data_IF_228552808817
#
_entry.id   IF_228552808817
#
_cell.length_a   1.000
_cell.length_b   1.000
_cell.length_c   1.000
_cell.angle_alpha   90.00
_cell.angle_beta   90.00
_cell.angle_gamma   90.00
#
_symmetry.space_group_name_H-M   'P 1'
#
loop_
_entity.id
_entity.type
_entity.pdbx_description
1 polymer ?
#
# COMPACT_ATOMS: atom_id res chain seq x y z
N UNK A 1 -3.62 -7.49 -22.91
CA UNK A 1 -3.58 -7.00 -21.27
C UNK A 1 -3.05 -6.01 -22.29
N UNK A 2 -4.15 -4.54 -22.39
CA UNK A 2 -2.93 -3.55 -22.77
C UNK A 2 -1.94 -2.95 -21.96
N UNK A 3 -0.69 -2.89 -22.64
CA UNK A 3 0.19 -3.03 -22.06
C UNK A 3 0.37 -0.87 -21.42
N UNK A 4 0.22 -0.69 -20.17
CA UNK A 4 0.43 0.76 -19.83
C UNK A 4 1.46 1.20 -20.22
N UNK A 5 1.24 2.67 -20.79
CA UNK A 5 2.17 3.89 -20.70
C UNK A 5 3.67 3.37 -19.83
N UNK A 6 4.65 3.34 -20.78
CA UNK A 6 6.08 3.31 -20.09
C UNK A 6 6.52 5.11 -20.02
N UNK A 7 6.45 4.69 -18.65
CA UNK A 7 7.06 6.52 -18.36
C UNK A 7 8.58 6.52 -17.81
N UNK A 8 9.54 7.35 -18.80
CA UNK A 8 10.73 7.56 -18.03
C UNK A 8 11.04 8.03 -16.76
N UNK A 9 12.11 7.70 -16.10
CA UNK A 9 12.61 7.96 -14.97
C UNK A 9 12.25 9.47 -14.08
N UNK A 10 12.44 10.49 -15.05
CA UNK A 10 11.62 11.71 -14.91
C UNK A 10 10.74 12.17 -15.46
N UNK A 11 10.24 11.79 -16.05
CA UNK A 11 8.87 12.03 -17.23
C UNK A 11 7.81 12.32 -16.45
N UNK A 12 7.86 13.97 -16.90
CA UNK A 12 6.65 14.58 -16.31
C UNK A 12 5.34 14.61 -17.50
N UNK A 13 4.75 13.88 -17.21
CA UNK A 13 2.96 13.96 -17.96
C UNK A 13 2.42 15.12 -17.63
N UNK A 14 1.94 15.98 -18.88
CA UNK A 14 1.46 16.97 -18.67
C UNK A 14 -0.24 16.79 -18.27
N UNK A 15 -0.91 16.96 -17.77
CA UNK A 15 -2.49 17.37 -16.94
C UNK A 15 -2.07 15.96 -16.25
N UNK A 16 -0.86 15.10 -15.80
CA UNK A 16 -1.62 14.17 -14.84
C UNK A 16 -0.21 14.30 -13.80
N UNK A 17 -0.30 15.67 -13.25
CA UNK A 17 0.59 15.41 -12.08
C UNK A 17 0.86 15.21 -10.97
N UNK A 18 -0.17 13.55 -11.00
CA UNK A 18 0.11 12.55 -9.72
C UNK A 18 0.99 11.69 -10.20
N UNK A 19 1.74 11.72 -11.24
CA UNK A 19 2.39 10.83 -12.05
C UNK A 19 4.41 11.61 -11.68
N UNK A 20 4.01 12.27 -11.21
CA UNK A 20 5.58 13.39 -10.72
C UNK A 20 6.42 12.38 -9.65
N UNK A 21 7.55 12.16 -9.96
CA UNK A 21 8.39 11.72 -8.87
C UNK A 21 8.54 11.74 -7.78
N UNK A 22 8.66 13.45 -7.77
CA UNK A 22 8.56 13.78 -6.23
C UNK A 22 7.05 12.88 -5.56
N UNK A 23 6.28 12.61 -5.87
CA UNK A 23 5.38 12.08 -5.08
C UNK A 23 5.69 10.34 -4.32
N UNK A 24 6.23 10.24 -5.57
CA UNK A 24 6.74 8.49 -5.19
C UNK A 24 7.83 8.66 -3.79
N UNK A 25 8.90 9.38 -3.88
CA UNK A 25 9.68 9.97 -2.96
C UNK A 25 8.52 10.28 -1.58
N UNK A 26 7.82 10.94 -1.81
CA UNK A 26 6.99 11.25 -0.59
C UNK A 26 6.35 9.94 -0.11
N UNK A 27 5.76 8.94 -0.66
CA UNK A 27 4.70 8.14 -1.18
C UNK A 27 6.43 7.01 -0.08
N UNK A 28 7.30 6.81 -0.73
CA UNK A 28 8.19 6.02 0.26
C UNK A 28 8.98 6.65 1.32
N UNK A 29 8.85 7.93 1.75
CA UNK A 29 9.07 8.52 3.36
C UNK A 29 7.84 7.59 4.55
N UNK A 30 7.03 8.38 3.47
CA UNK A 30 5.78 7.64 4.15
C UNK A 30 5.41 6.23 4.64
N UNK A 31 6.06 5.34 3.52
CA UNK A 31 5.88 3.97 3.95
C UNK A 31 7.09 3.24 4.97
N UNK A 32 8.18 3.81 4.53
CA UNK A 32 9.52 3.86 5.61
C UNK A 32 8.76 4.07 7.25
N UNK A 33 8.17 4.82 7.36
CA UNK A 33 7.54 5.75 8.44
C UNK A 33 6.37 4.79 9.03
N UNK A 34 5.38 3.67 8.29
CA UNK A 34 4.78 3.26 8.22
C UNK A 34 5.25 1.84 8.52
N UNK A 35 6.55 1.41 8.22
CA UNK A 35 7.15 -0.09 8.68
C UNK A 35 7.54 0.19 9.96
N UNK A 36 7.94 1.53 10.30
CA UNK A 36 8.96 1.96 11.80
C UNK A 36 7.24 1.56 12.89
N UNK A 37 6.23 2.48 12.43
CA UNK A 37 4.75 2.05 13.08
C UNK A 37 4.66 0.76 13.45
N UNK A 38 5.04 0.36 12.49
CA UNK A 38 4.74 -1.76 12.57
C UNK A 38 5.53 -2.20 13.97
N UNK A 39 6.52 -1.88 13.45
CA UNK A 39 7.78 -2.43 14.65
C UNK A 39 7.55 -2.08 15.98
N UNK A 40 7.31 -0.57 16.30
CA UNK A 40 7.03 0.27 17.17
C UNK A 40 5.53 -0.46 17.85
N UNK A 41 4.39 -0.82 17.00
CA UNK A 41 3.78 -0.98 18.11
C UNK A 41 3.39 -3.02 18.06
N UNK A 42 4.53 -3.67 18.06
CA UNK A 42 4.47 -5.09 18.13
C UNK A 42 5.21 -5.49 19.39
N UNK A 43 4.56 -4.98 20.19
CA UNK A 43 4.72 -4.77 21.73
C UNK A 43 4.78 -6.39 22.63
N UNK A 44 3.31 -6.90 22.05
CA UNK A 44 2.73 -8.02 22.91
C UNK A 44 2.53 -9.11 21.89
N UNK A 45 2.86 -10.39 21.23
CA UNK A 45 2.47 -11.05 20.42
C UNK A 45 1.43 -11.51 20.44
N UNK A 46 0.95 -11.60 21.50
CA UNK A 46 -0.78 -12.44 22.25
C UNK A 46 -1.35 -11.09 21.84
N UNK A 47 -1.35 -9.72 21.70
CA UNK A 47 -2.29 -9.06 20.97
C UNK A 47 -1.96 -8.83 20.04
N UNK A 48 -1.22 -8.65 19.44
CA UNK A 48 -0.68 -8.16 17.78
C UNK A 48 -1.12 -9.23 16.99
N UNK A 49 -1.66 -10.33 17.47
CA UNK A 49 -1.61 -11.68 16.38
C UNK A 49 -3.15 -11.45 15.98
N UNK A 50 -3.51 -11.43 15.01
CA UNK A 50 -4.53 -11.16 13.62
C UNK A 50 -5.85 -13.20 14.02
N UNK A 51 -4.34 -13.79 14.25
CA UNK A 51 -5.31 -15.59 13.79
C UNK A 51 -6.15 -15.37 15.46
N UNK A 52 -5.25 -14.72 16.47
CA UNK A 52 -5.99 -14.84 17.61
C UNK A 52 -7.37 -13.79 18.09
N UNK A 53 -6.92 -12.18 17.41
CA UNK A 53 -8.23 -11.36 17.82
C UNK A 53 -8.93 -10.96 17.04
N UNK A 54 -8.56 -11.30 15.70
CA UNK A 54 -9.50 -10.69 14.52
C UNK A 54 -9.47 -9.35 14.42
N UNK A 55 -8.69 -8.45 15.39
CA UNK A 55 -9.04 -7.22 14.90
C UNK A 55 -7.83 -6.27 14.46
N UNK A 56 -7.86 -4.98 14.19
CA UNK A 56 -6.77 -4.42 14.40
C UNK A 56 -6.07 -4.05 15.46
N UNK A 57 -4.94 -3.61 14.90
CA UNK A 57 -4.45 -2.48 16.38
C UNK A 57 -4.51 -1.05 15.82
N UNK A 58 -5.59 -0.37 16.32
CA UNK A 58 -5.74 1.23 16.23
C UNK A 58 -5.06 2.48 16.85
N UNK A 59 -4.53 3.80 16.06
CA UNK A 59 -3.23 4.17 16.63
C UNK A 59 -3.12 5.25 16.10
N UNK A 60 -3.04 6.92 16.62
CA UNK A 60 -2.65 8.04 16.40
C UNK A 60 -1.25 8.50 15.86
N UNK A 61 -0.61 8.57 15.26
CA UNK A 61 1.05 8.86 14.88
C UNK A 61 1.02 10.34 15.74
N UNK A 62 2.38 10.57 16.07
CA UNK A 62 2.53 12.32 16.38
C UNK A 62 2.22 13.60 15.56
N UNK A 63 1.85 13.05 14.51
CA UNK A 63 1.43 14.06 13.74
C UNK A 63 -0.34 14.33 13.22
N UNK A 64 -0.74 13.54 14.31
CA UNK A 64 -2.34 13.40 14.48
C UNK A 64 -3.36 12.32 13.49
N UNK A 65 -2.47 11.31 12.94
CA UNK A 65 -3.01 10.63 11.57
C UNK A 65 -3.05 9.58 12.56
N UNK A 66 -4.54 9.15 11.66
CA UNK A 66 -5.03 7.69 12.62
C UNK A 66 -4.32 6.86 11.73
N UNK A 67 -4.11 5.40 12.34
CA UNK A 67 -3.71 4.42 11.41
C UNK A 67 -4.06 2.96 12.22
N UNK A 68 -4.63 2.00 11.55
CA UNK A 68 -4.61 0.90 11.34
C UNK A 68 -3.27 -0.44 11.18
N UNK A 69 -3.43 -1.79 11.75
CA UNK A 69 -2.37 -2.38 11.63
C UNK A 69 -3.18 -3.64 11.73
N UNK A 70 -2.96 -4.41 10.82
CA UNK A 70 -3.22 -6.02 10.97
C UNK A 70 -2.04 -7.00 11.34
N UNK A 71 -1.62 -7.59 11.90
CA UNK A 71 -0.69 -8.61 11.97
C UNK A 71 -1.02 -9.77 11.37
N UNK A 72 -1.07 -10.05 10.67
CA UNK A 72 -1.70 -11.45 10.38
C UNK A 72 -0.80 -12.49 10.17
N UNK A 73 0.57 -12.64 10.00
CA UNK A 73 1.30 -13.28 10.05
C UNK A 73 2.73 -12.66 11.08
N UNK A 74 2.60 -12.51 12.59
CA UNK A 74 3.38 -11.60 12.98
C UNK A 74 4.98 -12.81 12.75
N UNK A 75 5.20 -13.66 13.11
CA UNK A 75 6.31 -14.36 13.45
C UNK A 75 7.05 -14.51 12.12
N UNK A 76 6.11 -15.03 11.00
CA UNK A 76 6.97 -14.77 9.68
C UNK A 76 7.19 -13.54 9.10
N UNK A 77 6.21 -12.11 9.56
CA UNK A 77 6.80 -10.73 9.45
C UNK A 77 8.04 -10.53 9.94
N UNK A 78 8.18 -10.66 11.05
CA UNK A 78 9.70 -10.42 11.92
C UNK A 78 10.36 -11.40 11.37
N UNK A 79 10.89 -12.51 11.42
CA UNK A 79 11.45 -13.78 10.84
C UNK A 79 11.75 -13.45 8.86
N UNK A 80 11.35 -13.09 8.69
CA UNK A 80 11.62 -12.46 6.81
C UNK A 80 12.66 -11.57 6.75
N UNK A 81 13.74 -11.67 5.83
CA UNK A 81 14.65 -10.95 5.43
C UNK A 81 14.76 -10.47 4.58
N UNK A 82 13.38 -10.46 3.69
CA UNK A 82 13.54 -10.10 2.28
C UNK A 82 11.84 -10.19 2.13
N UNK A 83 10.65 -8.88 2.19
CA UNK A 83 9.68 -8.78 2.03
C UNK A 83 9.15 -8.06 0.95
N UNK A 84 8.48 -8.52 -0.02
CA UNK A 84 7.70 -7.71 -0.85
C UNK A 84 6.94 -6.82 -0.30
N UNK A 85 7.02 -5.47 -1.02
CA UNK A 85 5.84 -4.32 -0.30
C UNK A 85 5.07 -3.57 -1.43
N UNK A 86 3.79 -3.62 -1.05
CA UNK A 86 2.75 -2.59 -1.93
C UNK A 86 2.28 -1.83 -1.22
N UNK A 87 3.26 -0.13 -1.68
CA UNK A 87 2.15 0.86 -1.34
C UNK A 87 1.28 1.49 -2.27
N UNK A 88 -0.34 1.94 -1.24
CA UNK A 88 -1.29 2.17 -2.06
C UNK A 88 -1.75 3.50 -1.50
N UNK A 89 -1.59 4.66 -2.58
CA UNK A 89 -1.85 6.02 -2.29
C UNK A 89 -2.92 6.46 -3.14
N UNK A 90 -4.14 6.73 -2.82
CA UNK A 90 -5.34 7.36 -3.57
C UNK A 90 -4.93 8.82 -3.32
N UNK A 91 -5.70 9.59 -4.20
CA UNK A 91 -6.42 10.65 -3.95
C UNK A 91 -8.04 10.44 -4.06
N UNK A 92 -8.97 10.94 -3.65
CA UNK A 92 -9.44 10.64 -3.31
C UNK A 92 -10.77 11.76 -3.71
N UNK A 93 -11.94 11.13 -4.24
CA UNK A 93 -13.25 12.09 -4.39
C UNK A 93 -13.52 12.88 -3.48
N UNK A 94 -13.72 14.42 -3.66
CA UNK A 94 -14.70 15.21 -2.78
C UNK A 94 -15.84 14.90 -2.05
N UNK A 95 -16.66 14.01 -3.44
CA UNK A 95 -18.10 13.34 -3.29
C UNK A 95 -18.39 11.98 -2.98
N UNK A 96 -17.15 11.13 -2.87
CA UNK A 96 -16.57 9.93 -2.64
C UNK A 96 -17.14 9.24 -0.95
N UNK A 97 -18.40 8.46 -1.28
CA UNK A 97 -19.04 7.46 -0.44
C UNK A 97 -18.01 6.57 0.32
N UNK A 98 -17.63 6.65 1.36
CA UNK A 98 -17.20 5.75 2.43
C UNK A 98 -17.32 4.57 2.66
N UNK A 99 -18.79 3.86 2.37
CA UNK A 99 -19.27 2.70 3.09
C UNK A 99 -18.92 1.53 2.21
N UNK A 100 -19.04 1.72 0.52
CA UNK A 100 -17.88 0.50 0.02
C UNK A 100 -16.59 0.16 0.38
N UNK A 101 -15.58 1.33 1.10
CA UNK A 101 -14.54 0.91 1.53
C UNK A 101 -14.46 0.57 2.79
N UNK A 102 -15.46 0.92 3.67
CA UNK A 102 -15.63 0.08 5.01
C UNK A 102 -16.11 -1.37 5.35
N UNK A 103 -16.76 -1.61 3.71
CA UNK A 103 -17.19 -2.62 3.37
C UNK A 103 -16.50 -3.93 2.84
N UNK A 104 -14.99 -3.15 2.13
CA UNK A 104 -14.35 -3.84 1.71
C UNK A 104 -13.10 -4.39 3.00
N UNK A 105 -13.18 -3.41 3.93
CA UNK A 105 -12.14 -3.69 5.02
C UNK A 105 -12.57 -5.08 5.33
N UNK A 106 -14.13 -4.92 5.91
CA UNK A 106 -14.58 -6.04 6.77
C UNK A 106 -14.93 -7.67 5.67
N UNK A 107 -14.83 -7.57 4.19
CA UNK A 107 -14.76 -8.80 3.50
C UNK A 107 -12.71 -9.09 3.68
N UNK A 108 -12.58 -8.08 3.92
CA UNK A 108 -10.62 -8.60 3.72
C UNK A 108 -9.97 -9.16 5.26
N UNK A 109 -10.75 -9.11 6.08
CA UNK A 109 -10.67 -9.59 7.33
C UNK A 109 -10.86 -10.90 6.79
N UNK A 110 -11.72 -10.99 6.66
CA UNK A 110 -12.64 -12.86 6.27
C UNK A 110 -11.64 -13.76 5.41
N UNK A 111 -10.50 -13.05 4.94
CA UNK A 111 -9.74 -14.02 3.96
C UNK A 111 -8.71 -13.67 4.03
N UNK A 112 -7.83 -12.89 5.16
CA UNK A 112 -6.49 -12.42 5.37
C UNK A 112 -5.80 -13.89 5.67
N UNK A 113 -6.61 -15.15 6.63
CA UNK A 113 -6.02 -15.74 7.17
C UNK A 113 -5.19 -17.20 5.41
N UNK A 114 -6.45 -17.11 4.37
CA UNK A 114 -6.37 -17.90 3.56
C UNK A 114 -5.34 -17.69 2.03
N UNK A 115 -4.30 -16.56 2.83
CA UNK A 115 -3.35 -15.90 2.07
C UNK A 115 -2.16 -16.05 2.31
N UNK A 116 -1.59 -17.24 2.44
CA UNK A 116 -0.10 -17.62 3.34
C UNK A 116 1.15 -16.82 3.72
N UNK A 117 0.81 -15.90 2.07
CA UNK A 117 2.12 -15.26 1.93
C UNK A 117 1.46 -13.79 2.45
N UNK A 118 0.55 -13.00 2.99
CA UNK A 118 0.18 -12.07 3.20
C UNK A 118 0.48 -11.91 4.99
N UNK A 119 1.58 -11.43 5.27
CA UNK A 119 1.96 -11.01 6.05
C UNK A 119 1.32 -9.61 7.57
N UNK A 120 1.19 -8.36 6.49
CA UNK A 120 0.45 -7.47 7.56
C UNK A 120 -0.17 -6.50 6.29
N UNK A 121 -1.36 -5.75 6.71
CA UNK A 121 -1.50 -4.71 5.94
C UNK A 121 -2.00 -4.07 7.31
N UNK A 122 -1.45 -2.23 6.56
CA UNK A 122 -1.28 -1.23 7.30
C UNK A 122 -2.63 -0.18 6.51
N UNK A 123 -3.21 0.69 6.95
CA UNK A 123 -3.96 1.65 6.68
C UNK A 123 -3.68 3.00 7.40
N UNK A 124 -3.52 4.15 6.57
CA UNK A 124 -3.25 5.44 7.37
C UNK A 124 -4.23 6.47 6.63
N UNK A 125 -4.80 7.14 7.36
CA UNK A 125 -5.83 8.46 6.63
C UNK A 125 -4.49 9.27 7.11
N UNK A 126 -4.55 10.07 5.36
CA UNK A 126 -3.48 11.14 5.56
C UNK A 126 -3.99 12.93 5.71
N UNK A 127 -4.05 13.65 6.29
CA UNK A 127 -4.25 15.04 6.69
C UNK A 127 -4.54 15.24 5.52
N UNK A 128 -4.66 15.21 4.31
CA UNK A 128 -5.45 15.61 2.86
C UNK A 128 -7.19 14.91 3.17
N UNK A 129 -7.05 13.96 4.07
CA UNK A 129 -8.05 13.05 4.29
C UNK A 129 -7.68 11.55 3.11
N UNK A 130 -6.74 11.41 2.41
CA UNK A 130 -6.92 10.21 1.34
C UNK A 130 -5.95 9.45 2.13
N UNK A 131 -6.01 7.95 1.68
CA UNK A 131 -5.80 6.84 2.55
C UNK A 131 -4.69 6.30 1.48
N UNK A 132 -3.45 6.22 2.35
CA UNK A 132 -2.44 4.88 2.16
C UNK A 132 -2.30 3.73 2.93
N UNK A 133 -2.26 2.78 2.20
CA UNK A 133 -2.29 1.53 2.74
C UNK A 133 -0.59 0.81 2.37
N UNK A 134 -0.21 0.26 3.35
CA UNK A 134 1.12 -0.72 3.37
C UNK A 134 0.62 -2.46 3.13
N UNK A 135 1.11 -3.01 2.53
CA UNK A 135 0.91 -4.25 2.22
C UNK A 135 2.32 -4.92 2.48
N UNK A 136 2.40 -6.12 3.14
CA UNK A 136 3.31 -6.87 3.15
C UNK A 136 3.61 -8.61 3.01
N UNK A 137 3.87 -8.76 2.08
CA UNK A 137 4.24 -10.14 1.38
C UNK A 137 5.12 -10.83 1.84
N UNK A 138 5.44 -11.83 1.89
CA UNK A 138 6.49 -12.97 1.91
C UNK A 138 7.44 -13.02 0.72
N UNK A 139 6.63 -13.09 -0.73
CA UNK A 139 7.74 -12.82 -1.92
C UNK A 139 6.46 -12.26 -3.06
N UNK A 140 7.28 -12.28 -4.19
CA UNK A 140 6.62 -11.38 -5.45
C UNK A 140 5.05 -12.40 -5.68
N UNK A 141 5.13 -13.76 -5.26
CA UNK A 141 4.38 -14.62 -5.77
C UNK A 141 3.29 -15.01 -4.68
N UNK A 142 3.17 -14.60 -3.87
CA UNK A 142 2.46 -14.49 -2.76
C UNK A 142 1.29 -13.02 -2.93
N UNK A 143 2.56 -11.94 -3.12
CA UNK A 143 1.78 -10.22 -4.05
C UNK A 143 0.87 -10.64 -5.51
N UNK A 144 1.16 -11.50 -6.37
CA UNK A 144 0.22 -12.12 -7.45
C UNK A 144 -1.14 -12.40 -6.98
N UNK A 145 -0.87 -13.54 -6.32
CA UNK A 145 -2.01 -14.55 -6.25
C UNK A 145 -2.88 -13.72 -5.13
N UNK A 146 -2.64 -12.99 -4.11
CA UNK A 146 -3.57 -11.35 -3.84
C UNK A 146 -3.77 -10.62 -4.77
N UNK A 147 -3.28 -10.60 -5.62
CA UNK A 147 -3.40 -9.18 -7.15
C UNK A 147 -4.82 -9.63 -7.69
N UNK A 148 -4.87 -11.20 -8.09
CA UNK A 148 -5.23 -11.87 -9.18
C UNK A 148 -6.54 -12.50 -8.07
N UNK A 149 -6.71 -12.34 -7.15
CA UNK A 149 -7.89 -13.20 -6.12
C UNK A 149 -9.19 -13.00 -6.76
N UNK A 150 -10.05 -13.13 -6.86
CA UNK A 150 -11.13 -12.90 -7.14
C UNK A 150 -11.97 -12.07 -6.16
N UNK A 151 -11.86 -12.71 -4.85
CA UNK A 151 -12.44 -11.72 -3.92
C UNK A 151 -11.55 -10.36 -3.61
N UNK A 152 -10.45 -10.01 -3.87
CA UNK A 152 -9.83 -9.07 -3.61
C UNK A 152 -9.74 -8.12 -4.82
N UNK A 153 -9.87 -8.68 -6.51
CA UNK A 153 -10.03 -8.36 -7.65
C UNK A 153 -10.85 -7.51 -7.78
N UNK A 154 -12.32 -8.14 -7.66
CA UNK A 154 -13.72 -7.80 -8.10
C UNK A 154 -13.59 -6.45 -7.12
N UNK A 155 -13.40 -6.70 -6.10
CA UNK A 155 -14.01 -5.75 -4.79
C UNK A 155 -13.05 -4.39 -4.99
N UNK A 156 -11.75 -4.22 -5.26
CA UNK A 156 -11.04 -3.30 -5.88
C UNK A 156 -11.25 -2.89 -6.90
N UNK A 157 -11.83 -3.26 -8.06
CA UNK A 157 -12.00 -3.12 -9.16
C UNK A 157 -13.60 -2.28 -9.22
N UNK A 158 -14.79 -2.63 -8.28
CA UNK A 158 -15.59 -2.35 -7.96
C UNK A 158 -15.54 -0.55 -7.07
N UNK A 159 -14.60 -0.75 -5.98
CA UNK A 159 -14.81 0.44 -5.31
C UNK A 159 -13.85 1.44 -5.91
N UNK A 160 -12.36 1.20 -6.40
CA UNK A 160 -11.40 2.04 -6.89
C UNK A 160 -12.23 3.27 -7.68
N UNK A 161 -12.14 3.47 -8.50
CA UNK A 161 -12.79 4.06 -9.61
C UNK A 161 -14.34 4.79 -9.00
N UNK A 162 -15.09 4.83 -8.71
CA UNK A 162 -15.97 5.60 -8.16
C UNK A 162 -15.39 6.62 -6.94
N UNK A 163 -14.28 6.28 -6.10
CA UNK A 163 -13.72 6.50 -5.03
C UNK A 163 -12.83 7.56 -5.18
N UNK A 164 -12.20 7.01 -6.26
CA UNK A 164 -10.54 7.42 -6.30
C UNK A 164 -10.80 8.30 -8.03
N UNK A 165 -10.01 9.37 -7.83
CA UNK A 165 -9.87 9.86 -8.89
C UNK A 165 -8.48 9.51 -9.70
N UNK A 166 -7.14 9.72 -8.88
CA UNK A 166 -6.65 8.66 -9.38
C UNK A 166 -5.85 7.48 -8.30
N UNK A 167 -4.82 6.58 -8.51
CA UNK A 167 -4.15 5.89 -7.25
C UNK A 167 -2.32 5.85 -7.92
N UNK A 168 -1.92 5.80 -7.03
CA UNK A 168 -0.27 5.50 -6.91
C UNK A 168 -0.35 3.68 -6.60
N UNK A 169 0.38 2.84 -7.36
CA UNK A 169 0.63 1.59 -6.30
C UNK A 169 2.27 1.46 -6.52
N UNK A 170 2.85 2.00 -5.35
CA UNK A 170 4.11 1.69 -5.37
C UNK A 170 4.57 0.41 -4.99
N UNK A 171 5.29 -0.32 -5.68
CA UNK A 171 5.65 -2.14 -5.59
C UNK A 171 7.20 -1.83 -5.26
N UNK A 172 8.14 -2.62 -4.12
CA UNK A 172 9.29 -2.21 -3.45
C UNK A 172 9.25 -3.73 -3.35
N UNK A 173 10.39 -3.65 -2.28
CA UNK A 173 11.43 -4.75 -1.29
C UNK A 173 11.53 -4.05 -0.57
N UNK A 174 11.97 -4.70 0.91
CA UNK A 174 12.11 -4.47 2.15
C UNK A 174 13.32 -5.74 2.50
N UNK A 175 14.28 -5.63 1.97
CA UNK A 175 15.77 -6.04 2.31
C UNK A 175 16.05 -6.12 4.37
N UNK A 176 16.51 -6.61 4.64
CA UNK A 176 16.48 -7.17 6.25
C UNK A 176 15.19 -7.13 7.12
N UNK A 177 14.31 -7.14 6.21
CA UNK A 177 12.48 -7.23 6.80
C UNK A 177 12.50 -5.85 7.53
N UNK A 178 11.33 -6.29 8.48
CA UNK A 178 10.72 -4.53 9.27
C UNK A 178 11.73 -4.06 10.13
N UNK A 179 12.73 -4.80 10.37
CA UNK A 179 13.77 -4.19 11.51
C UNK A 179 14.52 -3.40 10.75
N UNK A 180 14.44 -2.79 9.45
CA UNK A 180 15.64 -2.13 8.92
C UNK A 180 14.51 -1.28 7.83
N UNK A 181 13.95 -0.46 8.44
CA UNK A 181 12.59 0.67 7.25
C UNK A 181 13.21 0.97 6.66
N UNK A 182 14.63 1.48 6.76
CA UNK A 182 15.39 2.97 5.75
C UNK A 182 15.89 2.19 4.91
N UNK A 183 15.90 0.75 4.47
CA UNK A 183 16.21 0.02 3.06
C UNK A 183 15.05 -0.44 2.41
N UNK A 184 14.03 -0.17 2.62
CA UNK A 184 12.97 -0.23 2.07
C UNK A 184 13.32 0.72 0.22
N UNK A 185 13.10 -0.33 -0.61
CA UNK A 185 13.00 0.59 -2.02
C UNK A 185 11.86 0.15 -2.61
N UNK A 186 11.66 1.09 -3.74
CA UNK A 186 10.96 1.00 -4.65
C UNK A 186 11.57 0.65 -6.00
N UNK A 187 10.94 -0.38 -6.77
CA UNK A 187 11.02 -0.87 -8.01
C UNK A 187 10.49 -0.82 -9.18
N UNK A 188 9.35 -0.08 -8.75
CA UNK A 188 8.26 -0.03 -9.42
C UNK A 188 6.77 1.24 -9.31
N UNK A 189 6.69 2.07 -10.00
CA UNK A 189 5.04 2.70 -9.42
C UNK A 189 3.79 2.24 -10.58
N UNK A 190 2.84 1.57 -10.12
CA UNK A 190 1.63 1.80 -11.28
C UNK A 190 0.90 3.11 -11.21
N UNK A 191 0.42 3.87 -11.94
CA UNK A 191 -0.36 5.06 -11.69
C UNK A 191 -1.44 4.70 -12.72
N UNK A 192 -2.57 4.76 -11.76
CA UNK A 192 -4.13 5.03 -12.49
C UNK A 192 -4.61 5.67 -12.55
N UNK A 193 -5.71 6.35 -13.62
CA UNK A 193 -6.48 7.80 -13.82
C UNK A 193 -7.76 7.42 -13.74
N UNK A 194 -8.97 7.75 -12.88
CA UNK A 194 -10.03 7.12 -13.06
C UNK A 194 -11.08 8.52 -13.79
N UNK A 195 -10.39 9.64 -13.77
CA UNK A 195 -11.19 10.95 -14.10
C UNK A 195 -11.57 10.39 -16.08
N UNK A 196 -10.62 9.54 -16.63
CA UNK A 196 -10.88 9.17 -17.73
C UNK A 196 -11.42 8.06 -18.07
N UNK A 197 -12.36 7.90 -19.26
CA UNK A 197 -12.38 6.57 -20.14
C UNK A 197 -12.04 6.39 -21.86
N UNK A 198 -11.70 5.18 -21.61
CA UNK A 198 -11.31 4.26 -20.90
C UNK A 198 -9.53 4.53 -19.89
N UNK A 199 -9.67 4.15 -18.29
CA UNK A 199 -8.76 4.26 -17.51
C UNK A 199 -7.99 4.75 -17.92
N UNK A 200 -6.79 5.63 -17.84
CA UNK A 200 -5.53 5.88 -18.43
C UNK A 200 -4.78 4.77 -17.34
N UNK A 201 -3.89 4.60 -17.37
CA UNK A 201 -2.66 3.71 -16.70
C UNK A 201 -1.47 4.03 -17.18
N UNK A 202 -0.04 4.10 -15.87
CA UNK A 202 0.94 3.92 -16.50
C UNK A 202 1.87 3.04 -15.94
N UNK A 203 3.41 3.09 -15.84
CA UNK A 203 4.07 2.35 -15.46
C UNK A 203 5.42 2.77 -14.99
N UNK A 204 6.08 3.30 -14.08
CA UNK A 204 7.39 3.86 -14.23
C UNK A 204 8.39 2.58 -13.30
N UNK A 205 9.42 2.46 -13.97
CA UNK A 205 10.40 1.21 -13.62
C UNK A 205 11.21 2.26 -12.60
N UNK A 206 11.52 1.59 -11.30
CA UNK A 206 12.51 2.41 -10.57
C UNK A 206 14.00 1.86 -10.03
N UNK A 207 14.73 2.25 -10.60
CA UNK A 207 16.38 1.56 -10.37
C UNK A 207 17.11 2.64 -9.39
N UNK A 208 17.20 3.79 -9.66
CA UNK A 208 17.49 4.70 -8.77
C UNK A 208 16.35 6.05 -8.40
N UNK A 209 16.05 6.31 -7.68
CA UNK A 209 15.15 7.40 -6.81
C UNK A 209 16.42 8.70 -6.79
N UNK A 210 15.93 9.63 -7.35
CA UNK A 210 17.09 11.19 -7.11
C UNK A 210 16.73 10.79 -5.78
N UNK A 211 17.91 11.18 -5.11
CA UNK A 211 18.48 11.89 -3.79
C UNK A 211 17.75 12.80 -3.55
N UNK A 212 17.05 12.65 -2.27
CA UNK A 212 16.13 13.99 -1.98
C UNK A 212 17.05 14.93 -1.47
N UNK A 213 17.06 16.33 -2.35
CA UNK A 213 17.76 17.53 -1.52
C UNK A 213 17.27 18.31 -0.13
N UNK A 214 17.35 17.69 0.71
CA UNK A 214 17.29 17.99 2.01
C UNK A 214 18.45 18.86 2.51
#
# INVERSE_FOLDING_TARGET
MNKGIRLGAYEKIPGKPFTDINHSLNDLARLIKMVQQLTDHYHSPALCDFAKRKSAIRQTDPDGQDFKIYYIRPKKLFSNKNITVVGFFGHRRPDADIEPLLRADQKFKEIFLKFEGLLSLSTVQLSSGDFANLVLFSNEEAKDRWNYHPAHHGTVSEISPPYYSSIRLNNGILPNGVESPERLKLTRVRYLDYTVSPHWRAVREIDTLPKSDV
#
